data_IF_284820190122
#
_entry.id   IF_284820190122
#
_cell.length_a   1.000
_cell.length_b   1.000
_cell.length_c   1.000
_cell.angle_alpha   90.00
_cell.angle_beta   90.00
_cell.angle_gamma   90.00
#
_symmetry.space_group_name_H-M   'P 1'
#
loop_
_entity.id
_entity.type
_entity.pdbx_description
1 polymer ?
#
# COMPACT_ATOMS: atom_id res chain seq x y z
N UNK A 1 -21.05 27.47 -6.32
CA UNK A 1 -20.02 27.20 -5.76
C UNK A 1 -18.91 28.50 -6.20
N UNK A 2 -18.13 29.31 -5.39
CA UNK A 2 -17.52 30.45 -5.13
C UNK A 2 -15.56 30.18 -5.29
N UNK A 3 -15.54 29.20 -5.08
CA UNK A 3 -14.26 29.13 -5.03
C UNK A 3 -13.36 27.70 -5.48
N UNK A 4 -12.60 27.81 -5.92
CA UNK A 4 -11.84 26.60 -6.43
C UNK A 4 -10.37 26.49 -6.18
N UNK A 5 -9.82 25.30 -5.88
CA UNK A 5 -8.58 25.04 -5.35
C UNK A 5 -8.08 24.28 -6.21
N UNK A 6 -6.61 24.48 -6.74
CA UNK A 6 -5.83 23.70 -7.52
C UNK A 6 -4.38 23.93 -7.33
N UNK A 7 -3.76 22.72 -7.26
CA UNK A 7 -2.63 22.32 -6.57
C UNK A 7 -1.67 23.34 -7.05
N UNK A 8 -1.92 23.25 -8.32
CA UNK A 8 -0.57 23.69 -9.33
C UNK A 8 -0.97 25.68 -9.34
N UNK A 9 -2.09 25.74 -8.61
CA UNK A 9 -1.81 27.44 -8.52
C UNK A 9 -2.09 28.25 -7.32
N UNK A 10 -2.56 27.07 -6.28
CA UNK A 10 -3.08 27.30 -5.31
C UNK A 10 -1.19 27.25 -3.90
N UNK A 11 -0.45 26.17 -4.32
CA UNK A 11 0.72 25.81 -4.28
C UNK A 11 1.66 26.60 -4.94
N UNK A 12 2.88 27.59 -3.72
CA UNK A 12 3.97 28.32 -4.52
C UNK A 12 4.52 26.84 -5.09
N UNK A 13 5.11 26.45 -6.19
CA UNK A 13 5.85 25.56 -6.12
C UNK A 13 7.52 25.20 -5.92
N UNK A 14 8.31 26.48 -6.24
CA UNK A 14 9.66 26.80 -6.03
C UNK A 14 9.75 27.43 -4.46
N UNK A 15 8.79 27.02 -3.39
CA UNK A 15 8.93 27.28 -1.93
C UNK A 15 8.50 26.35 -1.06
N UNK A 16 9.80 25.55 -0.63
CA UNK A 16 9.37 24.10 0.03
C UNK A 16 9.16 24.70 1.08
N UNK A 17 9.05 25.54 1.81
CA UNK A 17 8.37 25.92 3.15
C UNK A 17 6.69 26.08 3.24
N UNK A 18 6.37 26.68 2.06
CA UNK A 18 5.01 26.55 1.55
C UNK A 18 4.13 25.28 1.09
N UNK A 19 5.30 24.47 0.31
CA UNK A 19 4.93 23.22 -0.13
C UNK A 19 4.41 22.53 1.17
N UNK A 20 5.38 22.45 2.04
CA UNK A 20 5.57 21.50 3.08
C UNK A 20 4.15 21.78 4.37
N UNK A 21 3.91 23.57 4.31
CA UNK A 21 2.46 23.77 4.85
C UNK A 21 1.37 23.38 3.92
N UNK A 22 1.39 23.72 2.43
CA UNK A 22 -0.07 23.01 1.90
C UNK A 22 0.10 21.78 1.69
N UNK A 23 0.99 21.02 1.69
CA UNK A 23 0.66 19.58 1.85
C UNK A 23 0.34 19.01 3.35
N UNK A 24 0.50 19.52 4.23
CA UNK A 24 -0.20 19.52 5.40
C UNK A 24 -1.51 19.54 5.48
N UNK A 25 -1.87 20.51 4.73
CA UNK A 25 -3.82 21.17 4.53
C UNK A 25 -4.49 20.28 3.62
N UNK A 26 -3.22 19.71 2.63
CA UNK A 26 -4.31 19.24 1.36
C UNK A 26 -5.67 18.02 1.69
N UNK A 27 -4.85 17.44 2.64
CA UNK A 27 -6.19 16.71 3.51
C UNK A 27 -6.99 17.01 4.08
N UNK A 28 -7.37 18.35 4.60
CA UNK A 28 -8.23 19.11 4.95
C UNK A 28 -8.76 19.56 3.83
N UNK A 29 -8.34 20.08 2.95
CA UNK A 29 -8.82 20.73 1.47
C UNK A 29 -9.85 20.13 0.95
N UNK A 30 -9.28 18.39 0.26
CA UNK A 30 -10.20 17.59 0.14
C UNK A 30 -11.01 16.95 0.75
N UNK A 31 -10.98 16.87 1.97
CA UNK A 31 -12.15 16.32 2.99
C UNK A 31 -13.47 17.35 3.25
N UNK A 32 -13.20 18.86 3.08
CA UNK A 32 -14.11 19.76 3.43
C UNK A 32 -14.68 20.16 2.08
N UNK A 33 -14.06 19.47 0.52
CA UNK A 33 -14.72 20.02 -0.50
C UNK A 33 -16.03 19.44 -0.43
N UNK A 34 -16.52 20.55 -1.18
CA UNK A 34 -17.92 20.22 -1.24
C UNK A 34 -17.98 19.49 -2.70
N UNK A 35 -17.12 19.08 -3.58
CA UNK A 35 -17.49 18.62 -4.27
C UNK A 35 -15.67 18.23 -5.29
N UNK A 36 -15.02 17.48 -5.63
CA UNK A 36 -13.53 17.05 -6.26
C UNK A 36 -14.25 16.88 -7.56
N UNK A 37 -13.36 17.54 -8.41
CA UNK A 37 -13.25 17.55 -10.01
C UNK A 37 -11.76 16.20 -10.74
N UNK A 38 -12.32 15.30 -11.01
CA UNK A 38 -11.36 14.39 -11.54
C UNK A 38 -11.28 14.48 -12.82
N UNK A 39 -10.25 14.66 -13.61
CA UNK A 39 -9.91 14.14 -15.08
C UNK A 39 -9.59 12.96 -15.20
N UNK A 40 -10.44 12.26 -15.37
CA UNK A 40 -10.12 11.27 -15.13
C UNK A 40 -10.03 10.21 -16.74
N UNK A 41 -10.28 11.20 -17.58
CA UNK A 41 -10.11 10.36 -18.98
C UNK A 41 -8.53 11.34 -20.15
N UNK A 42 -7.58 12.07 -18.42
CA UNK A 42 -6.98 13.67 -19.33
C UNK A 42 -5.55 12.52 -18.83
N UNK A 43 -5.00 12.38 -19.82
CA UNK A 43 -3.49 12.02 -19.40
C UNK A 43 -2.32 13.57 -19.17
N UNK A 44 -3.05 14.50 -19.03
CA UNK A 44 -2.42 15.52 -18.67
C UNK A 44 -3.15 16.53 -18.26
N UNK A 45 -2.41 17.95 -17.60
CA UNK A 45 -3.19 18.92 -17.48
C UNK A 45 -3.92 19.93 -18.67
N UNK A 46 -2.86 19.41 -19.74
CA UNK A 46 -3.34 20.12 -21.18
C UNK A 46 -4.38 19.69 -21.93
N UNK A 47 -5.00 18.71 -21.51
CA UNK A 47 -6.24 17.81 -22.61
C UNK A 47 -7.60 18.61 -21.73
N UNK A 48 -7.85 19.42 -20.89
CA UNK A 48 -8.98 19.71 -20.41
C UNK A 48 -9.90 18.26 -19.42
N UNK A 49 -10.78 18.95 -19.37
CA UNK A 49 -11.94 18.29 -18.49
C UNK A 49 -12.79 17.19 -19.52
N UNK A 50 -13.23 17.98 -20.58
CA UNK A 50 -14.29 17.65 -21.35
C UNK A 50 -13.84 16.26 -22.29
N UNK A 51 -15.39 15.14 -22.47
CA UNK A 51 -14.99 14.53 -23.33
C UNK A 51 -15.95 14.23 -24.10
N UNK A 52 -16.54 13.45 -25.13
CA UNK A 52 -17.68 13.36 -25.88
C UNK A 52 -17.40 11.86 -26.09
N UNK A 53 -18.89 11.03 -26.06
CA UNK A 53 -18.41 9.12 -26.17
C UNK A 53 -17.93 9.39 -27.66
N UNK A 54 -18.09 8.40 -28.05
CA UNK A 54 -18.54 7.88 -29.94
C UNK A 54 -19.59 8.11 -30.10
N UNK A 55 -19.51 8.59 -31.07
CA UNK A 55 -20.64 8.46 -31.90
C UNK A 55 -22.07 6.91 -31.95
N UNK A 56 -21.45 6.46 -32.29
CA UNK A 56 -21.72 4.57 -32.07
C UNK A 56 -22.88 4.56 -30.74
N UNK A 57 -22.41 5.31 -29.92
CA UNK A 57 -23.38 5.12 -28.76
C UNK A 57 -24.37 6.52 -28.28
N UNK A 58 -24.62 6.90 -29.51
CA UNK A 58 -25.89 8.70 -29.55
C UNK A 58 -27.40 7.42 -29.36
N UNK A 59 -28.37 7.70 -29.14
CA UNK A 59 -29.80 7.45 -29.04
C UNK A 59 -30.04 7.63 -30.55
N UNK A 60 -31.06 6.42 -31.05
CA UNK A 60 -31.39 6.54 -31.91
C UNK A 60 -32.67 6.21 -32.00
N UNK A 61 -33.47 6.69 -33.13
CA UNK A 61 -35.01 6.87 -32.58
C UNK A 61 -35.80 5.27 -33.76
N UNK A 62 -36.19 4.89 -32.05
CA UNK A 62 -36.92 3.21 -33.03
C UNK A 62 -38.28 3.91 -33.23
N UNK A 63 -39.09 3.58 -33.98
CA UNK A 63 -40.78 3.96 -34.05
C UNK A 63 -41.10 2.66 -34.17
N UNK A 64 -42.58 2.58 -33.50
CA UNK A 64 -43.25 1.07 -33.34
C UNK A 64 -44.83 0.96 -33.05
N UNK A 65 -45.75 0.13 -33.63
CA UNK A 65 -46.85 -0.53 -33.24
C UNK A 65 -46.97 -1.26 -31.93
N UNK A 66 -48.05 -1.19 -31.18
CA UNK A 66 -48.28 -1.96 -30.30
C UNK A 66 -49.39 -3.37 -31.22
N UNK A 67 -49.42 -4.80 -30.67
CA UNK A 67 -50.45 -5.71 -31.06
C UNK A 67 -52.10 -5.11 -30.99
N UNK A 68 -52.06 -3.57 -30.59
CA UNK A 68 -53.18 -3.02 -30.40
C UNK A 68 -53.24 -1.81 -31.77
N UNK A 69 -52.27 -1.71 -32.33
CA UNK A 69 -51.74 -0.34 -33.25
C UNK A 69 -52.01 1.28 -32.61
N UNK A 70 -51.63 1.00 -31.66
CA UNK A 70 -50.70 2.26 -30.71
C UNK A 70 -49.39 2.49 -31.19
N UNK A 71 -49.41 3.07 -31.72
CA UNK A 71 -47.93 4.37 -31.81
C UNK A 71 -46.84 4.06 -30.78
N UNK A 72 -45.66 3.98 -30.79
CA UNK A 72 -44.74 4.22 -29.81
C UNK A 72 -43.33 4.84 -30.45
N UNK A 73 -42.62 5.65 -30.10
CA UNK A 73 -41.03 5.82 -30.22
C UNK A 73 -40.83 5.54 -28.81
N UNK A 74 -39.40 4.74 -29.53
CA UNK A 74 -38.55 3.79 -28.49
C UNK A 74 -36.75 4.76 -28.54
N UNK A 75 -36.26 5.49 -27.62
CA UNK A 75 -34.93 5.74 -27.76
C UNK A 75 -34.30 4.47 -27.13
N UNK A 76 -33.23 3.73 -28.22
CA UNK A 76 -32.11 2.69 -28.34
C UNK A 76 -30.77 3.52 -28.17
N UNK A 77 -29.82 3.49 -27.60
CA UNK A 77 -28.99 3.24 -27.79
C UNK A 77 -27.91 1.74 -27.62
N UNK A 78 -26.37 1.68 -27.89
CA UNK A 78 -25.48 0.77 -27.27
C UNK A 78 -25.33 1.49 -25.81
N UNK A 79 -24.82 0.15 -25.05
CA UNK A 79 -24.56 0.33 -23.90
C UNK A 79 -22.97 1.09 -24.15
N UNK A 80 -22.68 2.37 -22.81
CA UNK A 80 -21.66 2.72 -23.28
C UNK A 80 -20.48 1.66 -22.15
N UNK A 81 -18.85 1.92 -22.72
CA UNK A 81 -18.15 0.98 -21.72
C UNK A 81 -18.36 1.80 -20.54
N UNK A 82 -18.45 1.51 -19.61
CA UNK A 82 -18.25 1.71 -18.14
C UNK A 82 -17.45 1.07 -17.27
N UNK A 83 -16.34 0.94 -18.04
CA UNK A 83 -14.74 0.08 -17.37
C UNK A 83 -13.81 1.72 -16.73
N UNK A 84 -13.64 1.88 -15.25
CA UNK A 84 -12.90 2.76 -14.62
C UNK A 84 -11.96 1.76 -13.79
N UNK A 85 -10.71 2.35 -13.71
CA UNK A 85 -9.48 1.91 -12.85
C UNK A 85 -7.91 2.04 -13.80
N UNK A 86 -7.96 1.95 -14.75
CA UNK A 86 -6.85 1.79 -15.89
C UNK A 86 -6.02 3.30 -16.06
N UNK A 87 -7.20 3.74 -15.67
CA UNK A 87 -7.18 5.71 -16.33
C UNK A 87 -5.58 5.71 -15.25
N UNK A 88 -4.67 6.42 -16.27
CA UNK A 88 -3.39 7.15 -15.20
C UNK A 88 -3.70 8.09 -14.05
N UNK A 89 -5.10 8.46 -13.98
CA UNK A 89 -5.16 9.33 -12.42
C UNK A 89 -5.10 8.44 -11.56
N UNK A 90 -5.82 7.39 -11.53
CA UNK A 90 -5.76 6.67 -10.24
C UNK A 90 -4.37 5.85 -10.57
N UNK A 91 -3.80 6.05 -11.24
CA UNK A 91 -1.95 5.75 -11.06
C UNK A 91 -1.17 6.33 -9.99
N UNK A 92 -1.62 7.18 -9.98
CA UNK A 92 -0.61 8.93 -9.22
C UNK A 92 -0.99 8.44 -7.49
N UNK A 93 -0.18 8.81 -6.93
CA UNK A 93 0.34 8.29 -5.31
C UNK A 93 -0.55 9.51 -4.39
N UNK A 94 -0.46 10.33 -4.78
CA UNK A 94 -1.26 12.24 -4.36
C UNK A 94 -2.48 11.68 -4.90
N UNK A 95 -2.88 11.27 -6.01
CA UNK A 95 -4.28 11.02 -5.93
C UNK A 95 -5.34 10.42 -5.32
N UNK A 96 -4.30 8.88 -4.44
CA UNK A 96 -5.22 7.80 -3.77
C UNK A 96 -5.43 8.79 -2.17
N UNK A 97 -5.01 10.05 -1.74
CA UNK A 97 -5.13 10.69 -0.36
C UNK A 97 -6.53 11.49 -1.24
N UNK A 98 -6.59 12.19 -2.25
CA UNK A 98 -7.23 13.18 -2.72
C UNK A 98 -9.05 12.50 -2.85
N UNK A 99 -8.74 11.51 -3.86
CA UNK A 99 -10.03 10.58 -3.70
C UNK A 99 -10.53 9.85 -2.13
N UNK A 100 -9.76 9.32 -1.75
CA UNK A 100 -10.34 8.77 -0.35
C UNK A 100 -10.54 9.52 0.37
N UNK A 101 -9.79 10.95 0.62
CA UNK A 101 -10.91 11.69 1.38
C UNK A 101 -11.92 12.48 1.03
N UNK A 102 -11.84 12.91 -0.18
CA UNK A 102 -13.04 13.81 -0.62
C UNK A 102 -14.40 13.03 -0.47
N UNK A 103 -15.64 13.77 0.08
CA UNK A 103 -16.72 13.17 0.21
C UNK A 103 -17.67 12.97 -0.90
N UNK A 104 -17.19 13.85 -1.78
CA UNK A 104 -17.83 13.44 -3.10
C UNK A 104 -16.83 13.57 -4.55
N UNK A 105 -16.75 13.04 -5.61
CA UNK A 105 -15.56 13.09 -6.79
C UNK A 105 -16.69 12.94 -8.13
N UNK A 106 -16.61 14.01 -8.73
CA UNK A 106 -16.99 13.87 -10.06
C UNK A 106 -16.07 13.38 -10.60
N UNK A 107 -16.03 11.98 -11.81
CA UNK A 107 -14.50 11.64 -12.64
C UNK A 107 -15.30 12.14 -13.61
N UNK A 108 -14.49 13.01 -14.88
CA UNK A 108 -15.01 13.02 -15.98
C UNK A 108 -14.06 12.08 -17.24
N UNK A 109 -14.97 10.56 -16.84
CA UNK A 109 -14.48 9.55 -17.77
C UNK A 109 -14.28 9.88 -19.20
N UNK A 110 -13.85 8.64 -20.05
CA UNK A 110 -13.24 8.63 -21.28
C UNK A 110 -14.77 9.11 -22.09
N UNK A 111 -16.05 8.27 -21.32
CA UNK A 111 -17.10 8.17 -22.07
C UNK A 111 -18.91 8.83 -21.40
N UNK A 112 -18.44 8.83 -19.99
CA UNK A 112 -19.56 9.84 -19.12
C UNK A 112 -18.93 10.40 -17.96
N UNK A 113 -19.76 11.19 -17.49
CA UNK A 113 -19.79 11.73 -16.17
C UNK A 113 -20.14 10.22 -14.92
N UNK A 114 -18.90 10.27 -14.14
CA UNK A 114 -18.93 8.80 -13.20
C UNK A 114 -19.24 9.97 -11.73
N UNK A 115 -20.17 9.89 -10.93
CA UNK A 115 -20.34 10.08 -9.76
C UNK A 115 -20.10 9.54 -8.53
N UNK A 116 -18.87 9.80 -7.88
CA UNK A 116 -18.31 8.52 -6.57
C UNK A 116 -18.86 9.37 -5.17
N UNK A 117 -19.00 8.80 -4.26
CA UNK A 117 -19.43 9.42 -2.35
C UNK A 117 -18.62 8.31 -1.60
N UNK A 118 -19.11 8.58 -0.38
CA UNK A 118 -18.48 7.61 0.75
C UNK A 118 -19.65 6.31 0.69
N UNK A 119 -20.65 6.20 -0.04
CA UNK A 119 -22.16 5.37 0.32
C UNK A 119 -22.02 4.57 -1.07
N UNK A 120 -21.42 5.37 -2.28
CA UNK A 120 -21.10 4.36 -3.31
C UNK A 120 -21.19 5.15 -4.88
N UNK A 121 -21.26 4.43 -5.71
CA UNK A 121 -20.76 5.51 -7.34
C UNK A 121 -22.35 5.14 -8.47
N UNK A 122 -22.70 6.35 -9.28
CA UNK A 122 -23.34 6.04 -10.18
C UNK A 122 -22.70 6.45 -11.33
N UNK A 123 -23.29 6.20 -12.82
CA UNK A 123 -23.26 6.89 -13.82
C UNK A 123 -23.83 7.99 -14.35
N UNK A 124 -23.86 8.99 -15.10
CA UNK A 124 -24.21 9.57 -15.91
C UNK A 124 -25.62 8.72 -16.82
N UNK A 125 -25.61 7.13 -17.05
CA UNK A 125 -25.67 6.17 -17.45
C UNK A 125 -27.13 4.97 -16.67
N UNK A 126 -27.08 5.50 -15.89
CA UNK A 126 -28.16 5.28 -14.74
C UNK A 126 -27.70 3.46 -14.58
N UNK A 127 -26.95 3.11 -15.12
CA UNK A 127 -26.77 1.48 -15.29
C UNK A 127 -26.30 0.68 -14.16
N UNK A 128 -26.72 0.90 -12.58
CA UNK A 128 -26.64 0.07 -11.69
C UNK A 128 -25.10 -0.69 -11.13
N UNK A 129 -24.10 -1.02 -12.75
CA UNK A 129 -23.35 -2.30 -12.83
C UNK A 129 -21.84 -1.91 -11.98
N UNK A 130 -21.28 -0.87 -11.65
CA UNK A 130 -20.13 -0.48 -11.16
C UNK A 130 -20.04 -0.32 -9.60
N UNK A 131 -20.94 -1.23 -9.09
CA UNK A 131 -21.45 -1.56 -7.49
C UNK A 131 -21.10 -3.26 -7.68
N UNK A 132 -21.25 -4.11 -8.84
CA UNK A 132 -21.10 -5.44 -8.88
C UNK A 132 -19.62 -6.02 -9.37
N UNK A 133 -18.28 -4.67 -9.38
CA UNK A 133 -17.29 -5.18 -9.57
C UNK A 133 -16.47 -5.69 -8.59
N UNK A 134 -15.72 -7.05 -8.91
CA UNK A 134 -15.32 -8.31 -8.10
C UNK A 134 -14.21 -7.10 -7.51
N UNK A 135 -13.52 -7.98 -6.38
CA UNK A 135 -11.95 -7.86 -6.35
C UNK A 135 -10.71 -7.17 -7.00
N UNK A 136 -10.99 -7.87 -8.10
CA UNK A 136 -9.93 -7.76 -9.07
C UNK A 136 -10.37 -6.60 -10.31
N UNK A 137 -11.18 -5.76 -10.05
CA UNK A 137 -11.52 -4.40 -10.39
C UNK A 137 -11.30 -3.04 -9.85
N UNK A 138 -10.46 -2.44 -9.76
CA UNK A 138 -9.95 -0.80 -9.28
C UNK A 138 -10.40 -0.38 -8.31
N UNK A 139 -11.98 -0.65 -9.33
CA UNK A 139 -12.67 0.69 -8.48
C UNK A 139 -13.56 0.18 -7.24
N UNK A 140 -14.07 -1.46 -7.61
CA UNK A 140 -14.45 -2.41 -6.21
C UNK A 140 -13.50 -2.29 -5.20
N UNK A 141 -12.21 -2.72 -5.44
CA UNK A 141 -11.02 -2.73 -4.70
C UNK A 141 -11.36 -1.28 -3.88
N UNK A 142 -11.18 -0.32 -4.51
CA UNK A 142 -11.21 0.85 -3.97
C UNK A 142 -12.23 1.44 -2.93
N UNK A 143 -13.98 0.67 -3.57
CA UNK A 143 -14.65 0.80 -2.42
C UNK A 143 -14.75 -0.23 -1.50
N UNK A 144 -13.94 -1.31 -1.26
CA UNK A 144 -13.93 -2.17 -0.02
C UNK A 144 -13.06 -1.05 0.59
N UNK A 145 -11.57 -0.48 0.08
CA UNK A 145 -11.05 -0.06 0.96
C UNK A 145 -11.84 0.97 1.79
N UNK A 146 -12.47 2.00 1.21
CA UNK A 146 -13.18 3.07 1.94
C UNK A 146 -14.32 2.21 2.95
N UNK A 147 -15.25 1.03 2.46
CA UNK A 147 -15.94 0.21 3.57
C UNK A 147 -15.11 -0.04 4.92
N UNK A 148 -14.22 -0.38 4.47
CA UNK A 148 -13.55 -1.26 5.72
C UNK A 148 -12.85 -0.21 6.58
N UNK A 149 -12.50 0.89 6.06
CA UNK A 149 -12.53 2.18 7.01
C UNK A 149 -14.04 2.90 7.66
N UNK A 150 -14.72 2.76 6.87
CA UNK A 150 -16.31 3.43 7.50
C UNK A 150 -16.12 2.22 8.75
N UNK A 151 -16.51 0.59 8.53
CA UNK A 151 -16.31 -0.11 9.74
C UNK A 151 -15.38 -0.42 10.69
N UNK A 152 -14.27 0.71 10.33
CA UNK A 152 -13.31 0.56 11.57
C UNK A 152 -13.95 1.80 12.70
N UNK A 153 -14.32 2.77 12.39
CA UNK A 153 -15.37 3.76 13.49
C UNK A 153 -15.84 2.81 14.38
N UNK A 154 -16.85 1.92 13.91
CA UNK A 154 -17.52 1.15 15.25
C UNK A 154 -16.50 -0.28 15.79
N UNK A 155 -15.57 -0.75 15.02
CA UNK A 155 -15.08 -1.63 15.25
C UNK A 155 -13.86 -2.09 16.44
N UNK A 156 -13.13 -3.32 16.27
CA UNK A 156 -12.22 -3.42 17.09
C UNK A 156 -11.27 -2.93 16.67
N UNK A 157 -10.04 -3.21 17.92
CA UNK A 157 -8.64 -2.41 17.23
C UNK A 157 -7.77 -2.88 16.46
N UNK A 158 -8.27 -4.40 16.31
CA UNK A 158 -8.15 -5.00 15.09
C UNK A 158 -8.58 -4.98 13.82
N UNK A 159 -9.45 -4.52 13.68
CA UNK A 159 -10.05 -3.60 12.48
C UNK A 159 -9.55 -2.88 11.71
N UNK A 160 -9.33 -1.83 12.55
CA UNK A 160 -8.37 -0.62 11.98
C UNK A 160 -7.25 -1.21 11.97
N UNK A 161 -6.85 -2.03 12.31
CA UNK A 161 -5.30 -2.28 11.78
C UNK A 161 -5.10 -2.75 10.48
N UNK A 162 -6.53 -4.28 10.18
CA UNK A 162 -6.62 -4.28 9.14
C UNK A 162 -7.00 -3.02 7.90
N UNK A 163 -7.81 -2.04 8.41
CA UNK A 163 -8.22 -1.14 7.60
C UNK A 163 -7.24 -0.40 7.18
N UNK A 164 -6.16 0.19 8.33
CA UNK A 164 -4.82 0.54 7.36
C UNK A 164 -4.07 0.04 6.92
N UNK A 165 -3.87 -1.93 7.01
CA UNK A 165 -2.57 -2.42 5.93
C UNK A 165 -3.83 -2.78 3.97
N UNK A 166 -4.70 -2.38 4.68
CA UNK A 166 -5.12 -2.26 3.21
C UNK A 166 -5.08 -0.87 2.60
N UNK A 167 -4.94 0.23 3.41
CA UNK A 167 -4.58 1.80 2.75
C UNK A 167 -3.15 1.55 2.17
N UNK A 168 -2.32 0.97 3.02
CA UNK A 168 -1.02 0.77 2.97
C UNK A 168 -0.56 0.06 1.60
N UNK A 169 -1.13 -1.33 1.61
CA UNK A 169 -1.41 -2.10 -0.11
C UNK A 169 -1.55 -1.69 -1.04
N UNK A 170 -2.58 -0.88 -0.65
CA UNK A 170 -3.21 0.11 -2.17
C UNK A 170 -2.44 0.84 -2.59
N UNK A 171 -1.46 1.54 -1.53
CA UNK A 171 -0.52 3.08 -2.00
C UNK A 171 0.14 2.60 -2.36
N UNK A 172 1.06 1.58 -1.99
CA UNK A 172 2.32 1.09 -2.17
C UNK A 172 2.35 0.66 -4.05
N UNK A 173 1.23 0.33 -4.37
CA UNK A 173 0.99 -0.36 -6.20
C UNK A 173 0.68 0.94 -6.74
N UNK A 174 0.72 1.91 -6.23
CA UNK A 174 0.77 3.29 -6.81
C UNK A 174 2.42 4.22 -7.53
N UNK A 175 2.04 5.12 -8.65
CA UNK A 175 3.29 5.78 -8.64
C UNK A 175 3.35 7.32 -7.85
N UNK A 176 4.50 7.65 -7.38
CA UNK A 176 5.00 8.94 -7.03
C UNK A 176 6.18 9.56 -8.15
N UNK A 177 5.89 10.47 -8.38
CA UNK A 177 6.88 11.38 -9.19
C UNK A 177 8.41 11.65 -8.14
N UNK A 178 8.00 12.13 -7.24
CA UNK A 178 9.14 12.39 -5.92
C UNK A 178 8.97 11.01 -5.55
N UNK A 179 10.25 10.33 -4.85
CA UNK A 179 10.04 8.76 -3.88
C UNK A 179 10.30 9.64 -2.18
N UNK A 180 10.37 10.74 -2.12
CA UNK A 180 10.71 11.54 -0.79
C UNK A 180 8.82 11.50 -0.26
N UNK A 181 7.99 11.80 -1.24
CA UNK A 181 6.48 11.72 -0.93
C UNK A 181 5.85 10.74 -0.95
N UNK A 182 6.80 9.66 -0.03
CA UNK A 182 6.06 8.28 0.35
C UNK A 182 5.10 8.68 0.99
N UNK A 183 6.03 8.99 2.44
CA UNK A 183 4.95 8.97 3.96
C UNK A 183 4.00 10.87 3.72
N UNK A 184 4.53 11.83 3.13
CA UNK A 184 3.73 13.04 3.02
C UNK A 184 2.26 13.05 1.91
N UNK A 185 2.31 11.95 1.10
CA UNK A 185 1.31 11.75 0.35
C UNK A 185 0.33 10.91 0.63
N UNK A 186 0.83 10.36 1.93
CA UNK A 186 -0.71 9.45 2.73
C UNK A 186 -0.92 10.43 4.08
N UNK A 187 -0.08 11.61 4.22
CA UNK A 187 -0.05 11.89 6.00
C UNK A 187 -1.55 12.26 6.25
N UNK A 188 -2.11 12.44 5.88
CA UNK A 188 -3.67 13.16 5.77
C UNK A 188 -4.10 11.77 5.92
N UNK A 189 -4.34 10.52 5.41
CA UNK A 189 -5.41 9.32 6.05
C UNK A 189 -4.64 8.80 7.35
N UNK A 190 -3.47 9.02 7.54
CA UNK A 190 -2.96 8.48 8.56
C UNK A 190 -3.02 9.04 10.09
N UNK A 191 -3.09 10.56 9.58
CA UNK A 191 -3.65 11.31 11.10
C UNK A 191 -4.93 11.03 11.60
N UNK A 192 -6.11 10.78 10.49
CA UNK A 192 -7.21 10.13 10.43
C UNK A 192 -7.20 8.81 11.58
N UNK A 193 -6.35 7.93 11.05
CA UNK A 193 -6.05 6.20 11.37
C UNK A 193 -5.57 6.60 12.70
N UNK A 194 -4.48 7.96 12.91
CA UNK A 194 -4.14 8.32 14.90
C UNK A 194 -5.56 8.13 15.48
N UNK A 195 -6.39 9.42 14.86
CA UNK A 195 -7.87 9.90 15.36
C UNK A 195 -8.65 8.44 16.20
N UNK A 196 -8.44 7.32 14.79
CA UNK A 196 -9.24 5.85 15.74
C UNK A 196 -8.19 5.18 16.94
N UNK A 197 -7.12 5.62 16.95
CA UNK A 197 -5.75 4.91 17.68
C UNK A 197 -5.34 5.61 19.03
N UNK A 198 -6.20 6.66 19.41
CA UNK A 198 -5.17 7.69 20.01
C UNK A 198 -4.16 7.46 21.15
N UNK A 199 -4.07 6.17 21.60
CA UNK A 199 -3.55 5.59 22.62
C UNK A 199 -1.76 4.53 21.73
N UNK A 200 -2.19 4.27 20.30
CA UNK A 200 -1.00 3.84 19.73
C UNK A 200 -0.12 4.86 18.81
N UNK A 201 1.02 4.90 18.91
CA UNK A 201 2.46 5.46 17.85
C UNK A 201 1.83 5.43 16.57
N UNK A 202 2.26 6.27 15.45
CA UNK A 202 2.49 6.35 14.73
C UNK A 202 4.11 6.22 14.10
N UNK A 203 4.42 5.28 13.45
CA UNK A 203 6.01 4.64 13.53
C UNK A 203 6.39 4.19 11.70
N UNK A 204 6.58 5.81 11.21
CA UNK A 204 6.77 5.48 9.52
C UNK A 204 5.98 4.37 8.76
N UNK A 205 4.61 4.67 8.87
CA UNK A 205 3.60 4.11 8.10
C UNK A 205 3.24 3.02 8.86
N UNK A 206 3.69 2.10 9.93
CA UNK A 206 3.45 1.08 11.08
C UNK A 206 2.91 1.53 12.69
N UNK A 207 2.45 1.22 13.27
CA UNK A 207 1.65 1.08 14.83
C UNK A 207 2.67 0.00 15.39
N UNK A 208 2.87 1.02 16.68
CA UNK A 208 3.84 0.43 17.97
C UNK A 208 3.27 -1.09 18.44
N UNK A 209 1.57 -0.76 18.96
CA UNK A 209 0.45 -1.62 19.39
C UNK A 209 0.96 -2.95 18.57
N UNK A 210 1.16 -2.93 16.94
CA UNK A 210 0.76 -3.99 16.39
C UNK A 210 2.29 -3.71 15.58
N UNK A 211 3.62 -3.75 15.86
CA UNK A 211 4.98 -3.51 15.35
C UNK A 211 5.35 -4.68 14.67
N UNK A 212 5.81 -5.59 15.74
CA UNK A 212 5.57 -7.20 15.69
C UNK A 212 5.17 -7.68 14.16
N UNK A 213 3.67 -7.69 13.92
CA UNK A 213 2.67 -7.94 12.91
C UNK A 213 3.40 -6.96 11.57
N UNK A 214 3.09 -5.77 12.05
CA UNK A 214 3.27 -4.64 10.89
C UNK A 214 4.47 -4.83 10.26
N UNK A 215 5.79 -5.57 10.71
CA UNK A 215 6.72 -5.70 10.10
C UNK A 215 6.95 -6.73 9.26
N UNK A 216 5.50 -7.71 9.01
CA UNK A 216 5.36 -8.73 8.02
C UNK A 216 4.73 -8.39 6.68
N UNK A 217 4.90 -7.23 5.92
CA UNK A 217 5.02 -6.45 4.91
C UNK A 217 5.96 -7.30 3.77
N UNK A 218 5.42 -7.98 3.02
CA UNK A 218 6.59 -8.21 1.94
C UNK A 218 6.47 -7.79 0.43
N UNK A 219 7.44 -6.79 -0.51
CA UNK A 219 8.01 -6.51 -1.85
C UNK A 219 6.89 -7.70 -2.44
N UNK A 220 6.42 -7.00 -3.35
CA UNK A 220 6.05 -7.98 -4.62
C UNK A 220 4.37 -7.73 -5.37
N UNK A 221 4.80 -8.60 -6.09
CA UNK A 221 3.34 -8.16 -6.96
C UNK A 221 1.82 -8.68 -6.59
N UNK A 222 0.89 -7.99 -6.03
CA UNK A 222 -0.27 -8.59 -5.65
C UNK A 222 -1.09 -7.26 -6.25
N UNK A 223 -2.20 -8.29 -6.91
CA UNK A 223 -3.66 -7.07 -7.48
C UNK A 223 -3.36 -6.43 -8.32
N UNK A 224 -3.81 -5.30 -8.52
CA UNK A 224 -3.91 -4.09 -9.86
C UNK A 224 -2.98 -3.43 -9.54
N UNK A 225 -1.88 -3.93 -9.18
CA UNK A 225 -0.73 -3.22 -8.65
C UNK A 225 0.15 -3.09 -10.14
N UNK A 226 0.47 -1.57 -10.24
CA UNK A 226 1.21 -1.33 -11.20
C UNK A 226 2.59 -1.72 -11.57
N UNK A 227 3.01 -1.68 -10.42
CA UNK A 227 4.77 -2.22 -9.86
C UNK A 227 4.70 -3.92 -10.16
N UNK A 228 4.72 -4.36 -11.39
CA UNK A 228 4.46 -5.81 -11.42
C UNK A 228 6.32 -6.71 -11.10
N UNK A 229 7.28 -6.26 -10.77
CA UNK A 229 8.60 -6.64 -10.56
C UNK A 229 8.64 -5.47 -8.84
N UNK A 230 9.67 -6.36 -8.79
CA UNK A 230 10.76 -5.54 -7.75
C UNK A 230 11.50 -4.71 -8.15
N UNK A 231 11.57 -3.63 -7.86
CA UNK A 231 12.34 -2.49 -7.73
C UNK A 231 13.33 -2.08 -7.15
N UNK A 232 14.51 -1.47 -7.57
CA UNK A 232 15.65 -0.98 -6.79
C UNK A 232 15.30 -0.38 -5.59
N UNK A 233 16.02 -0.60 -4.43
CA UNK A 233 15.92 0.76 -3.48
C UNK A 233 16.03 2.04 -4.03
N UNK A 234 15.37 2.98 -3.47
CA UNK A 234 14.95 4.00 -3.64
C UNK A 234 16.79 4.70 -3.37
N UNK A 235 17.39 5.72 -4.07
CA UNK A 235 18.84 5.82 -4.17
C UNK A 235 19.03 6.51 -2.54
N UNK A 236 17.95 7.77 -2.41
CA UNK A 236 17.87 8.85 -1.07
C UNK A 236 17.18 8.30 -0.42
N UNK A 237 17.43 8.30 1.10
CA UNK A 237 16.85 7.29 2.38
C UNK A 237 15.79 8.52 2.75
N UNK A 238 14.16 7.87 3.10
CA UNK A 238 12.95 8.15 2.93
C UNK A 238 12.82 7.65 4.24
N UNK A 239 13.02 6.18 4.28
CA UNK A 239 12.22 5.97 5.61
C UNK A 239 13.34 4.72 6.59
N UNK A 240 12.91 4.53 7.83
CA UNK A 240 13.67 3.29 7.67
C UNK A 240 13.65 1.93 7.39
N UNK A 241 14.19 1.02 7.29
CA UNK A 241 14.43 -0.44 5.93
C UNK A 241 13.50 -0.91 6.70
N UNK A 242 12.71 -1.02 8.13
CA UNK A 242 11.87 -2.15 8.63
C UNK A 242 10.33 -1.40 8.38
N UNK A 243 10.05 0.01 7.79
CA UNK A 243 8.92 0.23 7.11
C UNK A 243 8.88 -0.02 5.56
N UNK A 244 7.45 -0.51 5.14
CA UNK A 244 7.31 -0.70 4.13
C UNK A 244 7.24 0.83 2.86
N UNK A 245 7.35 1.37 3.73
CA UNK A 245 8.12 3.03 2.43
C UNK A 245 9.59 3.31 2.48
N UNK A 246 10.30 2.19 2.61
CA UNK A 246 11.21 2.26 2.53
C UNK A 246 11.97 1.63 0.92
N UNK A 247 10.54 0.71 0.49
CA UNK A 247 11.05 0.03 -0.97
C UNK A 247 9.84 0.96 -1.90
N UNK A 248 10.65 0.77 -2.62
CA UNK A 248 9.35 1.57 -4.20
C UNK A 248 8.76 0.60 -4.80
N UNK A 249 8.81 -1.19 -4.67
CA UNK A 249 8.17 -1.58 -4.66
C UNK A 249 6.35 -1.67 -4.69
N UNK A 250 5.83 -2.41 -4.96
CA UNK A 250 4.13 -2.84 -4.20
C UNK A 250 4.22 -3.84 -3.10
N UNK A 251 4.01 -3.71 -2.36
CA UNK A 251 3.67 -4.22 -0.70
C UNK A 251 2.58 -5.04 -0.54
N UNK A 252 2.39 -6.10 0.25
CA UNK A 252 1.51 -7.15 0.40
C UNK A 252 1.88 -7.21 2.01
N UNK A 253 0.86 -6.32 2.90
CA UNK A 253 0.73 -7.06 4.41
C UNK A 253 -0.29 -7.80 4.70
N UNK A 254 -0.11 -8.40 5.77
CA UNK A 254 -0.63 -9.37 6.16
C UNK A 254 -1.99 -9.65 6.41
N UNK A 255 -3.18 -8.63 6.21
CA UNK A 255 -3.92 -8.41 5.57
C UNK A 255 -4.32 -8.90 4.77
N UNK A 256 -4.13 -8.78 3.75
CA UNK A 256 -4.29 -9.02 2.18
C UNK A 256 -3.93 -10.55 1.87
N UNK A 257 -3.02 -11.39 2.40
CA UNK A 257 -2.83 -12.53 2.16
C UNK A 257 -3.84 -13.51 3.19
N UNK A 258 -4.15 -13.07 4.48
CA UNK A 258 -4.47 -14.20 5.38
C UNK A 258 -6.21 -13.67 5.12
N UNK A 259 -7.10 -13.01 4.64
CA UNK A 259 -8.56 -12.46 4.92
C UNK A 259 -9.54 -13.44 4.21
N UNK A 260 -8.98 -15.08 3.84
CA UNK A 260 -9.24 -15.85 3.23
C UNK A 260 -10.38 -16.95 4.51
N UNK A 261 -9.63 -16.61 5.59
CA UNK A 261 -10.09 -17.54 6.85
C UNK A 261 -10.85 -16.97 8.04
N UNK A 262 -11.45 -15.69 7.84
CA UNK A 262 -12.16 -15.12 9.41
C UNK A 262 -11.30 -15.34 10.74
N UNK A 263 -9.97 -14.69 10.86
CA UNK A 263 -8.68 -14.58 11.40
C UNK A 263 -9.18 -13.34 11.95
N UNK A 264 -9.26 -13.75 13.26
CA UNK A 264 -9.81 -12.39 14.41
C UNK A 264 -8.64 -12.12 14.83
N UNK A 265 -7.41 -12.08 14.60
CA UNK A 265 -6.10 -11.77 14.88
C UNK A 265 -5.06 -12.78 16.46
N UNK A 266 -6.35 -13.93 16.64
CA UNK A 266 -5.80 -14.68 17.78
C UNK A 266 -5.17 -15.56 17.42
N UNK A 267 -4.21 -15.66 16.13
CA UNK A 267 -3.26 -16.40 15.34
C UNK A 267 -1.17 -16.34 15.62
N UNK A 268 -1.72 -14.84 15.75
CA UNK A 268 -0.59 -14.22 16.16
C UNK A 268 0.56 -14.36 17.70
N UNK A 269 1.81 -14.47 18.05
CA UNK A 269 2.29 -14.57 18.87
C UNK A 269 3.90 -13.42 18.73
N UNK A 270 3.90 -12.31 19.38
CA UNK A 270 5.15 -11.71 19.08
C UNK A 270 6.36 -12.48 19.38
N UNK A 271 7.49 -12.93 18.88
CA UNK A 271 8.47 -13.60 19.55
C UNK A 271 9.59 -12.29 19.53
N UNK A 272 9.45 -11.33 19.96
CA UNK A 272 10.59 -9.98 19.86
C UNK A 272 9.60 -9.36 21.05
N UNK A 273 11.02 -8.89 22.04
CA UNK A 273 10.75 -7.46 22.53
C UNK A 273 11.37 -6.47 21.93
N UNK A 274 10.22 -5.37 21.78
CA UNK A 274 10.32 -4.24 21.25
C UNK A 274 10.82 -3.04 22.19
N UNK A 275 12.47 -2.66 22.13
CA UNK A 275 13.14 -2.25 23.73
C UNK A 275 13.55 -0.88 23.01
N UNK A 276 13.17 -0.52 22.04
CA UNK A 276 13.10 0.97 21.53
C UNK A 276 12.88 1.17 19.79
N UNK A 277 11.84 2.14 19.49
CA UNK A 277 11.78 2.44 18.43
C UNK A 277 10.91 4.03 18.67
N UNK A 278 11.69 5.05 17.57
CA UNK A 278 11.69 6.10 17.27
C UNK A 278 11.81 6.20 15.43
N UNK A 279 11.12 7.85 15.29
CA UNK A 279 10.92 8.47 13.80
C UNK A 279 10.95 9.59 14.06
N UNK A 280 12.44 10.04 13.75
CA UNK A 280 12.57 11.84 13.52
C UNK A 280 11.80 11.97 12.67
N UNK A 281 10.78 13.22 12.33
CA UNK A 281 10.02 14.22 11.30
C UNK A 281 11.16 14.80 10.53
N UNK A 282 10.76 15.22 9.37
CA UNK A 282 11.70 15.94 9.14
C UNK A 282 11.16 17.90 8.98
N UNK A 283 10.08 17.91 9.48
CA UNK A 283 9.04 18.38 9.52
C UNK A 283 8.24 18.97 10.78
N UNK A 284 7.45 19.49 11.17
CA UNK A 284 6.46 19.91 11.93
C UNK A 284 5.59 18.15 12.13
N UNK A 285 5.01 17.74 10.74
CA UNK A 285 4.21 16.50 10.65
C UNK A 285 5.01 15.48 10.64
N UNK A 286 4.15 14.59 11.82
CA UNK A 286 5.08 13.01 12.38
C UNK A 286 4.10 11.90 11.21
N UNK A 287 3.37 12.52 10.53
CA UNK A 287 3.10 11.43 9.37
C UNK A 287 3.73 11.65 7.88
N UNK A 288 4.37 12.85 7.98
CA UNK A 288 4.71 12.78 6.65
C UNK A 288 6.40 12.89 6.62
N UNK A 289 7.79 13.34 6.00
CA UNK A 289 8.78 12.97 5.83
C UNK A 289 9.68 13.18 6.59
N UNK A 290 10.41 12.09 6.68
CA UNK A 290 11.63 11.74 7.98
C UNK A 290 12.62 12.09 7.78
N UNK A 291 13.51 12.66 9.02
CA UNK A 291 14.83 12.57 8.76
C UNK A 291 15.73 12.08 9.27
N UNK A 292 15.17 10.67 10.24
CA UNK A 292 16.10 9.28 10.07
C UNK A 292 14.71 8.11 11.07
N UNK A 293 15.51 7.32 11.30
CA UNK A 293 14.46 7.06 12.48
C UNK A 293 15.26 5.37 12.62
N UNK A 294 15.09 4.45 13.62
CA UNK A 294 15.54 3.09 14.45
C UNK A 294 14.33 2.79 14.75
N UNK A 295 15.02 0.98 14.93
CA UNK A 295 14.48 -0.10 15.85
C UNK A 295 15.13 -0.90 16.12
N UNK A 296 14.96 -1.19 17.43
CA UNK A 296 15.71 -2.32 18.39
C UNK A 296 15.41 -3.02 19.34
N UNK A 297 15.29 -4.41 18.19
CA UNK A 297 14.76 -5.31 18.76
C UNK A 297 15.52 -6.31 19.27
N UNK A 298 15.11 -7.01 20.05
CA UNK A 298 15.80 -8.01 20.84
C UNK A 298 14.46 -9.52 20.56
N UNK A 299 15.24 -10.48 20.19
CA UNK A 299 14.29 -11.85 19.60
C UNK A 299 15.94 -12.48 18.99
N UNK A 300 15.30 -13.83 18.92
CA UNK A 300 16.35 -15.14 18.84
C UNK A 300 17.00 -14.48 16.95
N UNK A 301 18.00 -14.76 16.69
CA UNK A 301 18.46 -14.31 15.78
C UNK A 301 19.46 -15.68 14.73
N UNK A 302 20.08 -15.98 13.76
CA UNK A 302 20.46 -16.91 13.16
C UNK A 302 21.60 -16.42 12.07
N UNK A 303 22.83 -16.07 11.98
CA UNK A 303 23.36 -16.47 11.28
C UNK A 303 23.60 -17.31 9.50
N UNK A 304 23.30 -16.93 8.38
CA UNK A 304 23.55 -17.80 7.34
C UNK A 304 24.16 -16.86 6.08
N UNK A 305 24.34 -17.90 4.62
CA UNK A 305 24.50 -16.85 3.80
C UNK A 305 23.91 -17.35 2.81
N UNK A 306 23.78 -15.57 2.15
CA UNK A 306 22.71 -15.36 0.70
C UNK A 306 22.92 -15.88 -0.35
N UNK A 307 22.60 -16.58 -0.70
CA UNK A 307 22.21 -17.32 -2.18
C UNK A 307 21.27 -16.92 -3.25
N UNK A 308 21.69 -16.63 -4.31
CA UNK A 308 21.05 -16.07 -5.41
C UNK A 308 21.24 -17.39 -6.62
N UNK A 309 19.90 -17.68 -7.66
CA UNK A 309 20.67 -18.30 -8.96
C UNK A 309 19.81 -17.74 -9.94
N UNK A 310 20.88 -17.60 -10.80
CA UNK A 310 20.98 -17.14 -11.97
C UNK A 310 19.66 -16.31 -12.51
N UNK A 311 18.67 -17.26 -12.92
CA UNK A 311 17.40 -16.79 -14.03
C UNK A 311 16.18 -16.46 -12.97
N UNK A 312 15.88 -15.66 -11.80
CA UNK A 312 14.89 -14.95 -11.20
C UNK A 312 15.51 -14.45 -10.14
N UNK A 313 14.97 -12.91 -10.22
CA UNK A 313 15.28 -12.22 -8.62
C UNK A 313 13.55 -12.06 -7.70
N UNK A 314 13.02 -13.05 -8.06
CA UNK A 314 11.96 -13.12 -7.12
C UNK A 314 11.76 -13.48 -5.62
N UNK A 315 13.00 -14.58 -5.56
CA UNK A 315 13.60 -14.79 -4.25
C UNK A 315 15.06 -15.35 -4.21
N UNK A 316 15.56 -14.86 -3.05
CA UNK A 316 16.46 -14.72 -2.56
C UNK A 316 16.20 -16.47 -1.04
N UNK A 317 17.86 -16.95 -1.31
CA UNK A 317 18.07 -18.01 -0.03
C UNK A 317 19.08 -17.69 0.71
N UNK A 318 18.94 -18.62 1.80
CA UNK A 318 19.90 -18.80 2.97
C UNK A 318 20.17 -20.07 3.53
N UNK A 319 21.44 -20.01 3.07
CA UNK A 319 22.22 -21.27 3.19
C UNK A 319 22.94 -21.28 4.70
N UNK A 320 22.78 -22.04 5.37
CA UNK A 320 23.77 -22.80 6.43
C UNK A 320 23.57 -24.49 6.71
N UNK A 321 25.00 -24.80 7.56
CA UNK A 321 24.98 -26.05 7.60
C UNK A 321 24.39 -27.25 6.93
N UNK A 322 24.74 -26.92 5.85
CA UNK A 322 23.96 -27.71 4.65
C UNK A 322 22.51 -28.16 4.46
N UNK A 323 21.70 -27.02 4.77
CA UNK A 323 20.07 -26.40 4.69
C UNK A 323 19.93 -25.08 4.23
N UNK A 324 18.86 -24.90 2.90
CA UNK A 324 18.68 -23.72 2.64
C UNK A 324 17.15 -23.71 2.66
N UNK A 325 17.18 -22.63 2.88
CA UNK A 325 15.75 -21.90 2.50
C UNK A 325 15.15 -20.55 1.56
N UNK A 326 13.94 -20.49 1.27
CA UNK A 326 13.99 -19.08 0.41
C UNK A 326 13.20 -18.48 1.41
N UNK A 327 13.24 -16.71 0.85
CA UNK A 327 13.05 -15.52 1.37
C UNK A 327 12.68 -14.54 -0.18
N UNK A 328 11.39 -13.95 0.45
CA UNK A 328 10.85 -12.82 -0.70
C UNK A 328 11.73 -11.49 -0.03
N UNK A 329 13.02 -10.96 -0.92
CA UNK A 329 13.89 -9.87 -1.18
C UNK A 329 12.53 -8.68 -1.23
N UNK A 330 12.90 -7.65 -0.13
CA UNK A 330 12.48 -6.26 -0.30
C UNK A 330 12.36 -5.59 -1.70
N UNK A 331 13.74 -5.90 -2.36
CA UNK A 331 13.95 -5.31 -3.39
C UNK A 331 15.24 -5.50 -4.26
N UNK A 332 15.43 -5.38 -5.50
CA UNK A 332 16.41 -5.67 -6.29
C UNK A 332 17.96 -5.87 -5.94
N UNK A 333 18.48 -6.74 -5.54
CA UNK A 333 20.09 -7.04 -5.52
C UNK A 333 20.99 -6.57 -6.36
N UNK A 334 21.16 -6.75 -7.65
CA UNK A 334 21.84 -6.50 -8.72
C UNK A 334 21.74 -5.23 -9.14
N UNK A 335 21.50 -4.45 -8.25
CA UNK A 335 21.86 -2.97 -8.56
C UNK A 335 23.30 -2.52 -8.33
N UNK A 336 24.29 -2.25 -8.64
CA UNK A 336 25.80 -2.33 -8.40
C UNK A 336 25.85 -1.12 -7.37
N UNK A 337 25.15 -0.77 -5.88
CA UNK A 337 25.34 0.38 -5.43
C UNK A 337 25.44 0.03 -3.81
N UNK A 338 25.12 0.55 -3.11
CA UNK A 338 25.14 0.01 -1.57
C UNK A 338 24.22 -0.79 -1.48
N UNK A 339 23.09 -0.65 -1.89
CA UNK A 339 22.12 -1.57 -1.69
C UNK A 339 22.35 -3.56 -2.17
N UNK A 340 23.48 -3.43 -3.09
CA UNK A 340 23.44 -4.79 -3.40
C UNK A 340 24.08 -5.91 -2.26
N UNK A 341 23.74 -7.49 -2.70
CA UNK A 341 24.03 -8.30 -1.97
C UNK A 341 24.75 -9.58 -2.53
N UNK A 342 25.08 -10.13 -2.39
CA UNK A 342 25.82 -11.17 -3.38
C UNK A 342 26.25 -12.27 -2.85
N UNK A 343 26.20 -13.43 -3.45
CA UNK A 343 26.42 -15.00 -3.01
C UNK A 343 27.25 -14.77 -2.47
N UNK A 344 27.53 -15.03 -1.32
CA UNK A 344 28.25 -15.39 0.39
C UNK A 344 28.52 -14.52 0.59
N UNK A 345 27.45 -13.81 0.48
CA UNK A 345 27.12 -12.13 1.95
C UNK A 345 26.76 -13.43 3.10
N UNK A 346 26.95 -12.65 4.09
CA UNK A 346 26.37 -13.13 5.65
C UNK A 346 25.22 -12.59 5.91
N UNK A 347 24.10 -13.10 6.15
CA UNK A 347 22.59 -12.34 6.43
C UNK A 347 22.21 -13.51 7.90
N UNK A 348 21.44 -12.75 8.10
CA UNK A 348 20.68 -12.81 9.52
C UNK A 348 19.48 -12.54 9.76
N UNK A 349 19.02 -14.04 10.24
CA UNK A 349 17.34 -14.40 9.97
C UNK A 349 16.85 -14.15 11.78
N UNK A 350 16.22 -12.84 12.17
CA UNK A 350 15.44 -12.49 13.35
C UNK A 350 14.07 -12.78 13.06
N UNK A 351 13.24 -14.14 14.32
CA UNK A 351 12.16 -14.08 14.23
C UNK A 351 11.33 -13.06 14.86
N UNK A 352 10.52 -13.30 14.16
CA UNK A 352 9.18 -11.90 14.45
C UNK A 352 8.56 -12.31 15.25
N UNK A 353 8.03 -13.41 15.06
CA UNK A 353 6.27 -13.50 15.11
C UNK A 353 6.25 -15.34 14.73
N UNK A 354 5.23 -15.57 15.66
CA UNK A 354 5.05 -17.13 15.29
C UNK A 354 3.51 -16.90 15.01
N UNK A 355 3.06 -17.71 14.15
CA UNK A 355 1.60 -17.89 13.44
C UNK A 355 0.93 -19.10 14.08
N UNK A 356 -0.07 -19.41 14.76
CA UNK A 356 -0.70 -20.54 14.32
C UNK A 356 -1.99 -20.52 14.47
N UNK A 357 -2.20 -20.77 13.10
CA UNK A 357 -3.77 -20.60 12.63
C UNK A 357 -4.50 -21.76 13.14
N UNK A 358 -5.74 -21.38 13.10
CA UNK A 358 -6.75 -22.08 13.99
C UNK A 358 -7.21 -23.94 13.04
N UNK A 359 -7.04 -23.47 11.74
CA UNK A 359 -6.74 -24.69 10.36
C UNK A 359 -5.02 -24.14 9.93
N UNK A 360 -4.50 -25.20 9.79
CA UNK A 360 -3.15 -25.39 8.99
C UNK A 360 -2.24 -25.49 9.91
N UNK A 361 -1.16 -25.81 9.81
CA UNK A 361 0.40 -25.43 10.18
C UNK A 361 1.02 -24.03 10.48
N UNK A 362 1.30 -24.39 11.79
CA UNK A 362 2.49 -23.02 12.45
C UNK A 362 3.28 -22.97 11.81
N UNK A 363 3.35 -21.42 11.56
CA UNK A 363 4.67 -20.63 10.96
C UNK A 363 5.72 -19.45 11.76
N UNK A 364 6.83 -19.65 11.74
CA UNK A 364 7.58 -18.75 12.24
C UNK A 364 7.68 -17.44 10.68
N UNK A 365 7.70 -16.33 11.51
CA UNK A 365 8.18 -15.28 10.43
C UNK A 365 9.32 -14.64 10.89
N UNK A 366 10.25 -14.49 9.85
CA UNK A 366 11.43 -13.99 10.10
C UNK A 366 12.51 -12.43 9.31
N UNK A 367 12.21 -11.31 10.02
CA UNK A 367 12.75 -10.94 8.86
C UNK A 367 14.44 -11.36 8.38
N UNK A 368 15.20 -10.95 7.09
CA UNK A 368 16.12 -11.14 6.51
C UNK A 368 17.07 -9.51 6.81
N UNK A 369 17.63 -9.97 7.35
CA UNK A 369 18.89 -8.66 7.47
C UNK A 369 20.37 -9.03 7.24
N UNK A 370 20.81 -7.47 6.66
CA UNK A 370 22.38 -7.49 6.85
C UNK A 370 22.88 -6.44 7.37
N UNK A 371 23.95 -6.51 7.84
CA UNK A 371 24.93 -5.39 8.42
C UNK A 371 25.17 -4.48 7.58
N UNK A 372 25.21 -3.02 8.44
CA UNK A 372 24.72 -1.79 7.32
C UNK A 372 26.30 -1.83 7.09
N UNK A 373 26.31 -0.93 5.88
CA UNK A 373 28.09 -0.85 5.52
C UNK A 373 28.29 0.68 6.40
N UNK A 374 29.46 0.07 7.07
CA UNK A 374 29.68 1.73 7.96
C UNK A 374 29.58 1.93 9.10
N UNK A 375 28.70 1.46 9.47
CA UNK A 375 27.76 1.59 10.86
C UNK A 375 28.31 0.08 11.54
N UNK A 376 28.46 0.10 12.74
CA UNK A 376 28.90 -0.99 13.73
C UNK A 376 27.78 -1.34 14.52
N UNK A 377 27.17 -2.46 14.61
CA UNK A 377 25.89 -2.69 15.24
C UNK A 377 24.41 -2.58 14.80
N UNK A 378 24.76 -1.69 13.49
CA UNK A 378 23.30 -1.83 12.70
C UNK A 378 23.22 -2.37 11.76
N UNK A 379 21.64 -3.05 11.80
CA UNK A 379 21.38 -3.83 10.99
C UNK A 379 20.17 -2.89 9.73
N UNK A 380 20.52 -3.55 8.45
CA UNK A 380 19.39 -3.01 7.24
C UNK A 380 18.50 -4.62 7.10
N UNK A 381 17.06 -4.19 6.90
CA UNK A 381 16.32 -5.38 6.70
C UNK A 381 15.99 -5.15 5.09
N UNK A 382 16.68 -6.43 4.28
CA UNK A 382 16.13 -7.08 3.15
C UNK A 382 15.19 -7.83 2.88
N UNK A 383 14.38 -8.66 3.22
CA UNK A 383 13.27 -9.82 2.98
C UNK A 383 12.83 -10.16 4.48
N UNK A 384 11.83 -10.76 3.93
CA UNK A 384 10.96 -11.69 4.72
C UNK A 384 11.32 -12.88 3.95
N UNK A 385 11.47 -13.80 5.43
CA UNK A 385 11.31 -15.44 5.24
C UNK A 385 10.12 -16.17 6.72
N UNK A 386 9.17 -17.11 6.09
CA UNK A 386 8.05 -18.16 6.37
C UNK A 386 8.50 -19.46 6.42
N UNK A 387 8.71 -20.05 7.89
CA UNK A 387 9.14 -21.49 7.81
C UNK A 387 8.02 -22.02 8.59
N UNK A 388 7.28 -23.20 8.14
CA UNK A 388 6.34 -24.00 8.59
C UNK A 388 7.19 -24.58 9.91
N UNK A 389 6.62 -24.83 11.29
CA UNK A 389 7.47 -25.50 12.25
C UNK A 389 7.16 -26.96 12.34
N UNK A 390 8.55 -27.34 12.81
CA UNK A 390 8.97 -28.77 13.00
C UNK A 390 8.64 -29.64 11.20
N UNK A 391 8.65 -29.38 10.66
CA UNK A 391 8.93 -29.66 8.92
C UNK A 391 9.30 -29.59 8.25
N UNK A 392 10.80 -28.77 8.56
CA UNK A 392 12.18 -27.87 7.70
C UNK A 392 13.20 -28.14 8.53
N UNK A 393 14.43 -28.87 8.03
CA UNK A 393 15.60 -28.94 9.05
C UNK A 393 16.37 -27.58 8.57
N UNK A 394 16.51 -26.30 8.01
CA UNK A 394 16.45 -25.07 8.59
C UNK A 394 15.73 -24.72 9.84
N UNK A 395 14.77 -24.90 10.15
CA UNK A 395 14.17 -24.56 11.12
C UNK A 395 14.37 -25.30 12.78
N UNK A 396 14.36 -26.51 12.38
CA UNK A 396 15.70 -27.30 13.60
C UNK A 396 16.93 -26.65 13.85
N UNK A 397 17.67 -26.58 12.70
CA UNK A 397 18.94 -25.79 12.40
C UNK A 397 18.78 -24.50 13.53
N UNK A 398 17.89 -23.61 13.23
CA UNK A 398 17.45 -22.38 13.53
C UNK A 398 17.41 -22.78 15.48
N UNK A 399 16.51 -23.31 15.78
CA UNK A 399 16.22 -23.58 17.09
C UNK A 399 17.42 -24.06 17.47
N UNK A 400 18.50 -24.82 17.23
CA UNK A 400 19.15 -25.40 17.91
C UNK A 400 20.70 -24.55 18.09
N UNK A 401 20.40 -23.32 16.93
CA UNK A 401 21.63 -22.46 16.84
C UNK A 401 21.63 -21.06 17.00
N UNK A 402 19.94 -20.79 17.21
CA UNK A 402 19.84 -19.70 17.44
C UNK A 402 20.37 -18.84 18.67
N UNK A 403 20.60 -17.94 18.58
CA UNK A 403 21.47 -16.59 19.65
C UNK A 403 20.25 -15.54 19.97
N UNK A 404 20.35 -15.35 21.45
CA UNK A 404 19.73 -14.00 21.82
C UNK A 404 20.23 -13.07 21.46
N UNK A 405 19.74 -11.83 20.68
CA UNK A 405 20.11 -10.67 20.59
C UNK A 405 19.83 -9.28 20.40
N UNK A 406 20.13 -8.18 20.95
CA UNK A 406 19.41 -6.70 20.87
C UNK A 406 20.14 -6.32 19.19
N UNK A 407 18.85 -5.41 18.26
CA UNK A 407 19.03 -5.60 17.25
C UNK A 407 18.91 -4.49 16.89
N UNK A 408 19.92 -3.16 16.22
CA UNK A 408 19.23 -1.70 15.79
C UNK A 408 19.17 -1.45 14.35
N UNK A 409 17.84 -1.86 14.24
CA UNK A 409 17.61 -1.59 12.71
C UNK A 409 17.36 -0.22 12.34
N UNK A 410 17.73 0.17 10.83
CA UNK A 410 17.69 1.73 10.56
C UNK A 410 17.27 1.87 9.22
#
# INVERSE_FOLDING_TARGET
>A
MKYLWIDSLCIIQDDEDDWRHEASLMANIYENAVLTLGATASASDAEGLFRSSSSIHDSIELRGKTSKGKRYIVYARRQLPHYMGDERLFKRGWIFQERYLSPRFLHFAPNELIWECKEGMDCECNENKLLETTKRDPVGYFNTLKSSYLEAFTASPYRVQVAWRHVADAYMGLNLSHAKDTLPALSGIAKKFIGLRPEDRYLAGLWEFSFAEDLLWRAGSYGISEKHDLRPRPEKWRAPTWSWASVDSAVMTRSAAYNRWNDDGRGMTSCIDVLAVNCIPAGDDITGELSSGYAVLRGSIMAGCFRSFAHGYEWGYIAKGGYETEFSPDYRFDVDDDSRVQNGDRVFCLRIATHNPKIGRSSDHFLVLRKKRGMIGTFERIGLMMLAVDDNGFYRMFESRREECAINIV
#
